data_IF_029827416717
#
_entry.id   IF_029827416717
#
_cell.length_a   1.000
_cell.length_b   1.000
_cell.length_c   1.000
_cell.angle_alpha   90.00
_cell.angle_beta   90.00
_cell.angle_gamma   90.00
#
_symmetry.space_group_name_H-M   'P 1'
#
loop_
_entity.id
_entity.type
_entity.pdbx_description
1 polymer ?
#
# COMPACT_ATOMS: atom_id res chain seq x y z
N UNK A 1 -20.68 12.04 -24.01
CA UNK A 1 -21.50 12.01 -22.87
C UNK A 1 -21.25 10.78 -21.71
N UNK A 2 -21.66 9.45 -22.47
CA UNK A 2 -21.73 8.34 -21.87
C UNK A 2 -20.46 7.95 -20.91
N UNK A 3 -19.54 8.08 -21.81
CA UNK A 3 -17.29 7.73 -21.34
C UNK A 3 -17.52 8.46 -20.52
N UNK A 4 -17.61 9.64 -20.56
CA UNK A 4 -17.11 10.98 -19.46
C UNK A 4 -18.24 10.81 -18.03
N UNK A 5 -19.30 10.24 -17.92
CA UNK A 5 -20.29 9.60 -16.80
C UNK A 5 -20.21 8.73 -16.14
N UNK A 6 -19.21 7.48 -17.28
CA UNK A 6 -19.02 6.06 -16.84
C UNK A 6 -17.55 6.78 -16.02
N UNK A 7 -16.64 7.24 -16.66
CA UNK A 7 -15.68 7.40 -16.18
C UNK A 7 -15.37 8.44 -14.06
N UNK A 8 -16.73 9.75 -14.51
CA UNK A 8 -16.76 9.52 -13.40
C UNK A 8 -17.49 8.84 -12.33
N UNK A 9 -18.11 8.06 -12.44
CA UNK A 9 -18.99 7.13 -11.86
C UNK A 9 -17.76 6.14 -10.93
N UNK A 10 -16.64 5.71 -11.70
CA UNK A 10 -15.87 5.13 -11.65
C UNK A 10 -14.83 5.45 -10.53
N UNK A 11 -14.59 6.78 -11.10
CA UNK A 11 -13.68 7.56 -10.29
C UNK A 11 -13.82 7.81 -8.95
N UNK A 12 -15.32 7.86 -8.76
CA UNK A 12 -16.18 8.68 -7.67
C UNK A 12 -16.04 7.01 -6.75
N UNK A 13 -16.47 6.30 -7.28
CA UNK A 13 -16.48 4.64 -6.84
C UNK A 13 -14.52 4.45 -6.35
N UNK A 14 -13.33 4.70 -7.00
CA UNK A 14 -12.57 4.65 -6.43
C UNK A 14 -11.78 5.59 -5.89
N UNK A 15 -12.44 6.83 -5.77
CA UNK A 15 -12.02 7.87 -4.45
C UNK A 15 -12.55 7.27 -3.05
N UNK A 16 -13.86 6.89 -3.09
CA UNK A 16 -14.38 6.31 -1.69
C UNK A 16 -13.77 4.96 -1.34
N UNK A 17 -12.95 4.53 -1.97
CA UNK A 17 -12.47 3.07 -1.45
C UNK A 17 -10.73 3.72 -0.52
N UNK A 18 -10.51 4.45 -0.12
CA UNK A 18 -9.16 4.54 0.57
C UNK A 18 -8.70 3.39 0.37
N UNK A 19 -7.52 3.15 -0.02
CA UNK A 19 -6.76 2.01 -0.73
C UNK A 19 -6.08 2.06 0.74
N UNK A 20 -5.21 0.96 1.06
CA UNK A 20 -4.78 0.26 2.02
C UNK A 20 -3.26 1.10 2.39
N UNK A 21 -2.85 1.93 1.37
CA UNK A 21 -1.94 2.73 1.26
C UNK A 21 -2.18 4.07 1.93
N UNK A 22 -3.60 4.70 1.59
CA UNK A 22 -4.39 5.94 1.88
C UNK A 22 -4.63 5.96 3.34
N UNK A 23 -4.92 4.57 4.36
CA UNK A 23 -5.20 4.71 5.71
C UNK A 23 -4.16 4.14 6.10
N UNK A 24 -3.00 3.67 5.78
CA UNK A 24 -1.51 3.33 6.02
C UNK A 24 -0.90 4.65 6.48
N UNK A 25 -0.89 5.58 5.42
CA UNK A 25 0.02 7.21 5.69
C UNK A 25 -1.00 7.95 7.04
N UNK A 26 -2.27 7.61 7.09
CA UNK A 26 -3.35 8.81 7.97
C UNK A 26 -2.77 8.06 9.34
N UNK A 27 -3.09 6.91 9.55
CA UNK A 27 -2.86 5.91 10.62
C UNK A 27 -1.33 6.46 11.24
N UNK A 28 -0.27 6.28 10.39
CA UNK A 28 1.09 6.76 10.62
C UNK A 28 1.86 8.21 11.08
N UNK A 29 0.87 8.93 10.28
CA UNK A 29 1.11 10.68 10.65
C UNK A 29 0.23 10.68 12.20
N UNK A 30 -0.98 10.20 12.17
CA UNK A 30 -1.71 10.56 13.37
C UNK A 30 -0.99 9.97 14.62
N UNK A 31 -0.39 8.56 14.93
CA UNK A 31 0.17 7.70 15.57
C UNK A 31 1.49 7.96 15.85
N UNK A 32 2.82 8.68 14.80
CA UNK A 32 3.79 9.24 15.46
C UNK A 32 4.53 10.08 14.99
N UNK A 33 3.51 11.40 14.25
CA UNK A 33 3.77 12.38 14.16
C UNK A 33 4.29 12.96 12.78
N UNK A 34 4.31 14.20 12.34
CA UNK A 34 4.55 14.19 11.22
C UNK A 34 5.52 13.66 10.40
N UNK A 35 6.91 14.02 11.12
CA UNK A 35 8.25 13.84 10.44
C UNK A 35 8.21 12.27 10.72
N UNK A 36 7.89 10.88 11.57
CA UNK A 36 7.79 9.66 11.45
C UNK A 36 6.50 9.34 10.13
N UNK A 37 5.64 10.35 10.64
CA UNK A 37 4.69 9.70 8.89
C UNK A 37 5.82 10.49 7.42
N UNK A 38 6.81 11.01 7.10
CA UNK A 38 6.80 11.70 6.07
C UNK A 38 8.33 10.63 5.90
N UNK A 39 9.07 9.83 6.93
CA UNK A 39 10.13 8.71 6.51
C UNK A 39 9.06 7.88 6.11
N UNK A 40 8.00 7.26 6.58
CA UNK A 40 7.08 6.42 6.27
C UNK A 40 6.46 6.22 4.57
N UNK A 41 5.97 7.41 4.55
CA UNK A 41 5.48 7.45 3.26
C UNK A 41 6.73 7.54 2.04
N UNK A 42 8.12 8.66 2.30
CA UNK A 42 9.09 8.67 1.44
C UNK A 42 9.79 6.96 1.04
N UNK A 43 9.73 6.10 2.13
CA UNK A 43 10.14 4.83 2.28
C UNK A 43 8.79 4.30 1.06
N UNK A 44 7.87 4.11 1.54
CA UNK A 44 6.58 3.47 0.60
C UNK A 44 6.73 4.06 -0.43
N UNK A 45 6.72 5.38 -1.31
CA UNK A 45 6.83 6.11 -2.34
C UNK A 45 7.91 5.02 -3.25
N UNK A 46 9.11 5.58 -2.57
CA UNK A 46 10.36 4.73 -3.17
C UNK A 46 10.64 3.43 -3.51
N UNK A 47 9.88 2.65 -2.53
CA UNK A 47 9.72 0.92 -2.95
C UNK A 47 8.95 0.94 -4.22
N UNK A 48 7.51 2.03 -4.24
CA UNK A 48 6.98 1.70 -5.08
C UNK A 48 7.22 1.72 -6.80
N UNK A 49 8.43 3.65 -6.71
CA UNK A 49 8.87 3.68 -7.71
C UNK A 49 10.13 2.50 -7.91
N UNK A 50 10.69 1.92 -7.42
CA UNK A 50 11.57 0.88 -7.67
C UNK A 50 10.64 -0.33 -8.46
N UNK A 51 9.23 -0.68 -7.81
CA UNK A 51 8.77 -1.41 -8.62
C UNK A 51 7.85 -1.36 -9.91
N UNK A 52 7.24 -0.27 -9.98
CA UNK A 52 7.06 0.33 -11.01
C UNK A 52 8.15 0.27 -12.34
N UNK A 53 9.01 0.36 -12.13
CA UNK A 53 10.81 0.49 -12.82
C UNK A 53 10.51 -0.72 -12.87
N UNK A 54 10.65 -1.75 -12.73
CA UNK A 54 10.33 -3.39 -12.36
C UNK A 54 9.59 -3.74 -13.40
N UNK A 55 8.33 -3.66 -12.93
CA UNK A 55 6.94 -4.27 -13.75
C UNK A 55 7.19 -3.44 -15.17
N UNK A 56 7.34 -1.92 -15.06
CA UNK A 56 7.31 -1.65 -16.82
C UNK A 56 8.48 -1.82 -18.08
N UNK A 57 9.90 -2.11 -17.00
CA UNK A 57 11.30 -2.96 -17.89
C UNK A 57 10.76 -3.91 -17.64
N UNK A 58 10.46 -4.69 -16.80
CA UNK A 58 10.49 -6.71 -17.20
C UNK A 58 9.05 -6.88 -17.66
N UNK A 59 8.13 -6.77 -16.99
CA UNK A 59 6.35 -7.07 -17.48
C UNK A 59 6.47 -6.60 -18.84
N UNK A 60 6.46 -5.65 -19.14
CA UNK A 60 6.23 -4.87 -20.60
C UNK A 60 6.70 -5.66 -21.49
N UNK A 61 8.47 -5.68 -20.89
CA UNK A 61 9.57 -6.44 -22.07
C UNK A 61 9.00 -8.57 -22.45
N UNK A 62 8.66 -8.67 -21.54
CA UNK A 62 7.94 -10.32 -21.47
C UNK A 62 6.60 -10.42 -22.10
N UNK A 63 5.90 -9.02 -21.84
CA UNK A 63 4.65 -9.21 -22.84
C UNK A 63 4.77 -9.04 -23.79
N UNK A 64 5.40 -7.87 -24.71
CA UNK A 64 5.80 -7.32 -25.90
C UNK A 64 6.19 -9.00 -26.96
N UNK A 65 7.13 -9.70 -25.76
CA UNK A 65 8.02 -10.61 -26.40
C UNK A 65 7.24 -12.23 -27.03
N UNK A 66 6.19 -12.17 -26.29
CA UNK A 66 5.30 -13.57 -26.14
C UNK A 66 4.00 -13.15 -26.20
N UNK A 67 2.63 -13.03 -27.22
CA UNK A 67 1.32 -13.66 -27.06
C UNK A 67 0.94 -14.51 -25.87
N UNK A 68 1.13 -15.38 -25.93
CA UNK A 68 1.03 -16.54 -24.57
C UNK A 68 1.15 -16.16 -23.38
N UNK A 69 2.36 -15.34 -22.94
CA UNK A 69 2.77 -14.82 -21.70
C UNK A 69 1.74 -13.34 -21.31
N UNK A 70 1.32 -12.95 -22.50
CA UNK A 70 -0.13 -12.34 -22.21
C UNK A 70 -1.62 -12.59 -21.80
N UNK A 71 -1.46 -13.60 -22.60
CA UNK A 71 -3.09 -14.65 -22.19
C UNK A 71 -2.81 -15.04 -20.79
N UNK A 72 -1.68 -15.56 -20.19
CA UNK A 72 -1.44 -16.47 -19.15
C UNK A 72 -1.76 -14.79 -18.19
N UNK A 73 -1.59 -14.23 -18.32
CA UNK A 73 -0.82 -12.80 -17.48
C UNK A 73 -2.46 -12.57 -17.33
N UNK A 74 -3.21 -12.42 -18.38
CA UNK A 74 -4.68 -12.11 -18.58
C UNK A 74 -5.61 -13.00 -17.68
N UNK A 75 -5.45 -14.61 -17.43
CA UNK A 75 -6.17 -15.17 -17.04
C UNK A 75 -5.50 -15.10 -15.40
N UNK A 76 -4.56 -14.98 -15.29
CA UNK A 76 -3.81 -15.18 -14.16
C UNK A 76 -4.43 -13.91 -13.18
N UNK A 77 -4.62 -12.66 -13.80
CA UNK A 77 -5.64 -11.23 -13.03
C UNK A 77 -6.31 -11.53 -13.19
N UNK A 78 -7.58 -12.34 -13.95
CA UNK A 78 -9.34 -12.64 -13.71
C UNK A 78 -8.84 -13.59 -12.51
N UNK A 79 -8.02 -14.52 -12.17
CA UNK A 79 -7.80 -15.86 -11.05
C UNK A 79 -7.91 -14.89 -9.75
N UNK A 80 -6.98 -13.82 -9.99
CA UNK A 80 -6.66 -13.51 -8.60
C UNK A 80 -7.21 -12.17 -7.79
N UNK A 81 -8.50 -11.90 -9.24
CA UNK A 81 -9.64 -10.65 -8.85
C UNK A 81 -10.69 -11.73 -7.82
N UNK A 82 -10.91 -12.66 -8.99
CA UNK A 82 -12.30 -13.24 -8.08
C UNK A 82 -11.12 -14.37 -6.52
N UNK A 83 -10.39 -14.47 -6.13
CA UNK A 83 -9.78 -15.37 -5.72
C UNK A 83 -9.99 -14.12 -4.11
N UNK A 84 -9.37 -12.66 -4.39
CA UNK A 84 -9.45 -11.53 -3.95
C UNK A 84 -10.75 -11.33 -3.10
N UNK A 85 -11.99 -11.04 -3.96
CA UNK A 85 -13.43 -11.53 -4.27
C UNK A 85 -14.07 -11.90 -3.63
N UNK A 86 -13.78 -13.09 -3.19
CA UNK A 86 -13.94 -14.59 -2.75
C UNK A 86 -13.32 -14.60 -1.28
N UNK A 87 -12.13 -14.17 -1.05
CA UNK A 87 -11.56 -13.66 0.27
C UNK A 87 -11.88 -13.03 1.05
N UNK A 88 -12.19 -11.54 0.54
CA UNK A 88 -13.04 -10.25 1.57
C UNK A 88 -14.99 -10.87 1.51
N UNK A 89 -15.60 -11.82 0.47
CA UNK A 89 -16.93 -12.07 0.81
C UNK A 89 -16.99 -13.27 2.10
N UNK A 90 -15.48 -14.05 2.01
CA UNK A 90 -15.85 -15.03 2.94
C UNK A 90 -15.08 -15.09 4.33
N UNK A 91 -14.17 -13.64 4.16
CA UNK A 91 -13.65 -13.22 5.57
C UNK A 91 -14.45 -11.94 5.80
N UNK A 92 -15.96 -12.69 6.78
CA UNK A 92 -16.51 -11.24 7.53
C UNK A 92 -15.85 -10.99 8.19
N UNK A 93 -14.42 -10.33 8.42
CA UNK A 93 -13.86 -9.07 9.09
C UNK A 93 -13.84 -7.81 7.93
N UNK A 94 -14.56 -7.22 7.80
CA UNK A 94 -14.61 -5.78 7.22
C UNK A 94 -13.61 -5.32 7.36
N UNK A 95 -12.78 -4.28 6.22
CA UNK A 95 -11.74 -4.20 6.10
C UNK A 95 -10.87 -3.53 7.57
N UNK A 96 -9.44 -4.78 7.88
CA UNK A 96 -9.46 -4.53 8.86
C UNK A 96 -8.39 -3.35 8.93
N UNK A 97 -9.18 -2.24 9.08
CA UNK A 97 -8.62 -0.81 9.53
C UNK A 97 -7.80 -0.54 10.56
N UNK A 98 -7.41 -1.31 11.08
CA UNK A 98 -7.09 -1.16 12.68
C UNK A 98 -6.41 -2.82 13.03
N UNK A 99 -5.57 -3.41 11.95
CA UNK A 99 -4.67 -4.38 12.13
C UNK A 99 -3.48 -3.70 12.43
N UNK A 100 -3.01 -3.05 14.00
CA UNK A 100 -2.06 -2.77 15.34
C UNK A 100 -0.90 -3.17 14.76
N UNK A 101 -0.01 -2.13 14.28
CA UNK A 101 1.07 -1.82 14.93
C UNK A 101 1.22 -1.61 16.13
N UNK A 102 1.28 -2.65 16.90
CA UNK A 102 1.50 -2.55 18.74
C UNK A 102 2.66 -1.31 18.66
N UNK A 103 2.01 0.07 19.38
CA UNK A 103 2.74 0.99 19.72
C UNK A 103 4.08 0.22 19.88
N UNK A 104 5.21 0.45 19.48
CA UNK A 104 7.15 0.50 20.34
C UNK A 104 7.10 1.33 21.48
N UNK A 105 6.93 0.99 22.78
CA UNK A 105 6.83 2.04 23.76
C UNK A 105 8.04 2.89 23.83
N UNK A 106 8.15 3.91 23.62
CA UNK A 106 9.15 4.80 23.87
C UNK A 106 9.66 4.81 25.36
N UNK A 107 10.31 3.30 26.41
CA UNK A 107 10.24 3.66 27.44
C UNK A 107 12.08 3.51 27.19
N UNK A 108 12.55 3.14 26.30
CA UNK A 108 13.85 2.71 26.19
C UNK A 108 15.34 3.77 25.54
N UNK A 109 14.28 4.67 25.27
CA UNK A 109 15.46 5.91 25.09
C UNK A 109 15.57 7.09 25.67
N UNK A 110 14.90 7.23 26.56
CA UNK A 110 15.15 7.77 27.96
C UNK A 110 16.30 7.98 29.36
N UNK A 111 17.13 7.04 29.24
CA UNK A 111 17.80 6.36 30.07
C UNK A 111 19.64 6.46 29.15
N UNK A 112 19.68 7.17 28.68
CA UNK A 112 20.97 7.79 28.31
C UNK A 112 20.87 9.48 28.31
N UNK A 113 20.46 9.58 29.58
CA UNK A 113 20.63 11.29 30.50
C UNK A 113 22.23 10.82 30.68
N UNK A 114 23.47 11.69 30.62
CA UNK A 114 24.62 11.92 30.41
C UNK A 114 24.97 12.57 32.30
N UNK A 115 25.88 10.79 32.83
CA UNK A 115 25.78 10.97 33.73
C UNK A 115 27.50 10.47 33.94
N UNK A 116 28.64 11.37 33.74
CA UNK A 116 29.37 11.49 34.59
C UNK A 116 30.47 12.24 34.51
N UNK A 117 30.11 13.77 34.69
CA UNK A 117 31.08 15.08 34.92
C UNK A 117 30.85 14.48 36.54
N UNK A 118 31.91 14.40 36.94
CA UNK A 118 32.22 14.63 38.63
C UNK A 118 33.67 13.53 39.25
N UNK A 119 34.53 13.30 38.73
CA UNK A 119 35.69 12.56 39.85
C UNK A 119 37.24 13.38 39.22
#
# INVERSE_FOLDING_TARGET
MTTLLAFAAASIALIVIPGPNGIYIMTRSAAQGYRAGLVSALGVETGTLVHIVFAVLGVSALIAASPVAFSVLKFAGVGYLLYLAARTVLRTSGPDLGAGVKPVPLRRTATATPSAAST
#
